data_IF_402867552271
#
_entry.id   IF_402867552271
#
_cell.length_a   1.000
_cell.length_b   1.000
_cell.length_c   1.000
_cell.angle_alpha   90.00
_cell.angle_beta   90.00
_cell.angle_gamma   90.00
#
_symmetry.space_group_name_H-M   'P 1'
#
loop_
_entity.id
_entity.type
_entity.pdbx_description
1 polymer ?
#
# COMPACT_ATOMS: atom_id res chain seq x y z
N UNK A 1 18.03 -7.20 25.43
CA UNK A 1 18.55 -7.00 23.94
C UNK A 1 17.16 -6.04 23.18
N UNK A 2 17.35 -5.11 22.01
CA UNK A 2 16.30 -4.53 21.47
C UNK A 2 16.17 -5.06 20.54
N UNK A 3 14.70 -5.49 20.22
CA UNK A 3 14.05 -5.99 19.11
C UNK A 3 14.08 -5.12 17.49
N UNK A 4 14.44 -5.61 16.94
CA UNK A 4 14.75 -4.24 15.44
C UNK A 4 13.25 -4.54 15.28
N UNK A 5 12.92 -2.93 14.72
CA UNK A 5 11.42 -2.75 14.28
C UNK A 5 11.81 -3.22 12.60
N UNK A 6 10.52 -3.74 12.34
CA UNK A 6 10.14 -3.99 10.71
C UNK A 6 9.62 -2.71 9.99
N UNK A 7 10.06 -2.64 9.10
CA UNK A 7 10.14 -1.59 8.34
C UNK A 7 9.60 -1.79 7.18
N UNK A 8 7.87 -1.27 6.72
CA UNK A 8 7.56 -1.25 5.38
C UNK A 8 6.69 0.11 4.83
N UNK A 9 6.00 -0.01 3.57
CA UNK A 9 6.16 1.30 2.96
C UNK A 9 4.84 0.99 1.81
N UNK A 10 4.01 2.15 1.87
CA UNK A 10 3.46 1.72 0.74
C UNK A 10 2.43 3.03 0.35
N UNK A 11 1.14 3.02 0.12
CA UNK A 11 0.70 4.25 -0.66
C UNK A 11 -0.82 4.59 0.28
N UNK A 12 -1.31 5.74 0.01
CA UNK A 12 -2.60 6.38 -0.61
C UNK A 12 -3.08 6.83 -1.85
N UNK A 13 -3.71 5.97 -2.32
CA UNK A 13 -3.78 6.00 -3.74
C UNK A 13 -5.26 6.85 -4.04
N UNK A 14 -4.99 7.89 -5.01
CA UNK A 14 -6.10 8.40 -4.50
C UNK A 14 -6.82 9.01 -6.05
N UNK A 15 -7.71 9.17 -6.08
CA UNK A 15 -8.69 9.77 -7.68
C UNK A 15 -9.52 10.38 -7.48
N UNK A 16 -10.21 11.04 -8.12
CA UNK A 16 -11.38 12.34 -8.30
C UNK A 16 -12.14 11.61 -9.04
N UNK A 17 -13.70 11.36 -8.62
CA UNK A 17 -14.65 10.71 -9.15
C UNK A 17 -15.61 11.81 -8.93
N UNK A 18 -16.69 12.60 -10.27
CA UNK A 18 -17.72 13.01 -10.18
C UNK A 18 -17.46 14.17 -8.84
N UNK A 19 -16.31 14.57 -9.02
CA UNK A 19 -15.83 15.38 -7.82
C UNK A 19 -15.70 15.23 -6.22
N UNK A 20 -15.33 13.64 -6.18
CA UNK A 20 -14.89 13.47 -4.92
C UNK A 20 -14.35 12.71 -5.03
N UNK A 21 -13.25 12.87 -4.21
CA UNK A 21 -11.42 12.65 -3.66
C UNK A 21 -12.13 11.19 -3.01
N UNK A 22 -11.72 9.85 -3.79
CA UNK A 22 -11.74 8.66 -3.43
C UNK A 22 -10.16 7.81 -3.48
N UNK A 23 -9.90 7.26 -2.26
CA UNK A 23 -8.88 6.35 -1.87
C UNK A 23 -9.02 4.92 -2.46
N UNK A 24 -8.12 3.93 -2.31
CA UNK A 24 -8.46 2.80 -2.70
C UNK A 24 -7.37 2.08 -1.78
N UNK A 25 -8.46 1.21 -1.20
CA UNK A 25 -8.33 0.13 -0.30
C UNK A 25 -8.52 -1.01 -0.98
N UNK A 26 -7.23 -1.72 -0.11
CA UNK A 26 -7.61 -3.48 -0.41
C UNK A 26 -8.57 -4.61 0.59
N UNK A 27 -9.48 -5.23 -0.12
CA UNK A 27 -9.65 -6.12 0.87
C UNK A 27 -9.32 -7.88 1.28
N UNK A 28 -8.21 -7.72 2.07
CA UNK A 28 -7.66 -8.70 2.57
C UNK A 28 -7.95 -10.24 2.98
N UNK A 29 -8.03 -11.10 2.09
CA UNK A 29 -8.96 -12.32 1.99
C UNK A 29 -8.65 -13.19 3.57
N UNK A 30 -7.17 -13.02 3.97
CA UNK A 30 -7.18 -13.98 5.06
C UNK A 30 -7.66 -13.11 6.49
N UNK A 31 -7.31 -12.36 6.55
CA UNK A 31 -7.82 -10.92 7.52
C UNK A 31 -9.14 -10.53 7.89
N UNK A 32 -10.15 -10.74 6.63
CA UNK A 32 -10.90 -10.22 6.23
C UNK A 32 -11.53 -8.71 7.00
N UNK A 33 -10.47 -7.73 6.48
CA UNK A 33 -10.34 -6.20 6.39
C UNK A 33 -9.95 -5.63 5.21
N UNK A 34 -10.39 -4.00 5.60
CA UNK A 34 -9.66 -3.08 4.68
C UNK A 34 -8.63 -2.33 4.66
N UNK A 35 -7.61 -2.27 4.07
CA UNK A 35 -5.86 -1.58 4.25
C UNK A 35 -5.60 -0.88 3.25
N UNK A 36 -4.86 0.08 3.47
CA UNK A 36 -3.75 0.58 2.15
C UNK A 36 -2.87 -0.53 1.42
N UNK A 37 -2.63 -0.64 0.39
CA UNK A 37 -1.40 -1.17 0.04
C UNK A 37 -0.09 -1.14 0.51
N UNK A 38 0.66 -1.54 1.57
CA UNK A 38 1.56 -1.61 1.73
C UNK A 38 2.47 -3.20 1.96
N UNK A 39 3.79 -3.32 2.07
CA UNK A 39 4.39 -4.11 2.20
C UNK A 39 6.01 -4.13 2.92
N UNK A 40 6.19 -4.91 2.97
CA UNK A 40 7.70 -4.93 3.79
C UNK A 40 8.96 -4.31 2.90
N UNK A 41 9.96 -4.00 3.40
CA UNK A 41 11.07 -3.52 2.70
C UNK A 41 11.73 -4.77 2.36
N UNK A 42 12.44 -4.51 1.25
CA UNK A 42 13.37 -5.90 0.47
C UNK A 42 14.74 -5.65 0.83
N UNK A 43 15.66 -6.38 0.99
CA UNK A 43 16.92 -5.65 1.27
C UNK A 43 17.56 -4.83 0.18
N UNK A 44 17.50 -4.12 0.34
CA UNK A 44 19.05 -3.06 -0.21
C UNK A 44 17.53 -2.18 -0.82
N UNK A 45 16.68 -2.43 -0.78
CA UNK A 45 15.28 -1.15 -1.08
C UNK A 45 15.54 0.15 0.15
N UNK A 46 15.16 1.05 -0.90
CA UNK A 46 14.42 2.05 -0.02
C UNK A 46 13.26 2.19 -0.12
N UNK A 47 12.88 3.09 1.19
CA UNK A 47 10.94 2.61 1.49
C UNK A 47 10.31 3.45 0.45
N UNK A 48 10.58 4.79 -0.50
CA UNK A 48 9.80 5.14 -1.28
C UNK A 48 9.66 3.62 -2.80
N UNK A 49 10.92 3.02 -2.82
CA UNK A 49 10.98 2.23 -3.98
C UNK A 49 9.99 0.90 -3.48
N UNK A 50 9.45 0.85 -1.98
CA UNK A 50 9.22 -0.94 -1.87
C UNK A 50 7.84 0.04 -1.51
N UNK A 51 7.09 1.12 -1.71
CA UNK A 51 6.35 2.02 -1.43
C UNK A 51 5.36 1.38 -3.10
N UNK A 52 6.51 1.88 -3.97
CA UNK A 52 6.02 1.80 -5.63
C UNK A 52 5.78 0.40 -6.08
N UNK A 53 7.00 -0.24 -5.39
CA UNK A 53 6.77 -1.70 -5.69
C UNK A 53 6.04 -2.41 -5.18
N UNK A 54 5.24 -2.19 -4.18
CA UNK A 54 4.23 -2.94 -2.89
C UNK A 54 2.99 -2.86 -3.73
N UNK A 55 2.19 -1.29 -4.52
CA UNK A 55 1.52 -0.58 -4.95
C UNK A 55 1.04 -1.59 -5.83
N UNK A 56 2.63 -1.69 -6.64
CA UNK A 56 1.96 -2.45 -8.13
C UNK A 56 1.93 -3.76 -7.84
N UNK A 57 2.50 -4.86 -6.59
CA UNK A 57 2.03 -5.86 -6.58
C UNK A 57 0.70 -6.30 -5.67
N UNK A 58 0.23 -5.43 -5.21
CA UNK A 58 -1.27 -5.30 -5.02
C UNK A 58 -2.71 -4.95 -5.63
N UNK A 59 -2.22 -4.14 -6.55
CA UNK A 59 -3.04 -3.29 -7.51
C UNK A 59 -3.08 -3.37 -8.52
N UNK A 60 -1.85 -3.55 -9.06
CA UNK A 60 -1.71 -3.77 -10.28
C UNK A 60 -1.67 -2.64 -11.21
N UNK A 61 -1.83 -1.25 -10.45
CA UNK A 61 -1.59 0.12 -10.87
C UNK A 61 -0.36 0.48 -10.61
N UNK A 62 0.55 1.22 -11.58
CA UNK A 62 1.75 1.93 -11.61
C UNK A 62 1.27 3.23 -11.10
N UNK A 63 2.36 3.66 -10.40
CA UNK A 63 2.03 5.30 -9.66
C UNK A 63 3.18 5.89 -9.73
N UNK A 64 2.91 6.95 -9.88
CA UNK A 64 4.43 8.07 -9.12
C UNK A 64 4.14 8.35 -8.07
N UNK A 65 5.18 8.19 -7.23
CA UNK A 65 4.61 8.39 -5.70
C UNK A 65 4.58 10.36 -5.50
N UNK A 66 3.92 10.55 -4.63
CA UNK A 66 3.60 11.86 -5.04
C UNK A 66 4.19 12.24 -3.24
N UNK A 67 4.20 12.87 -2.37
CA UNK A 67 4.42 13.80 -1.07
C UNK A 67 3.98 12.36 -0.05
N UNK A 68 4.89 12.28 1.19
CA UNK A 68 5.05 11.18 1.88
C UNK A 68 3.54 11.54 2.80
N UNK A 69 2.82 11.10 3.14
CA UNK A 69 1.66 11.78 4.19
C UNK A 69 1.57 11.14 5.39
N UNK A 70 2.48 9.98 6.23
CA UNK A 70 2.49 10.24 7.35
C UNK A 70 3.18 8.55 7.45
N UNK A 71 3.00 7.88 8.92
CA UNK A 71 4.13 7.12 9.11
C UNK A 71 2.81 6.24 10.36
N UNK A 72 2.24 4.77 10.24
CA UNK A 72 2.09 4.11 11.22
C UNK A 72 2.53 3.52 12.41
N UNK A 73 2.62 3.44 13.46
CA UNK A 73 3.58 2.82 13.99
C UNK A 73 2.40 1.44 14.88
N UNK A 74 2.81 0.61 15.08
CA UNK A 74 1.86 -0.62 15.58
C UNK A 74 3.09 -1.63 16.33
N UNK A 75 3.06 -2.42 17.31
CA UNK A 75 3.62 -3.76 18.05
C UNK A 75 2.65 -4.87 17.04
N UNK A 76 3.62 -5.39 16.54
CA UNK A 76 2.82 -6.56 16.30
C UNK A 76 2.47 -8.18 17.28
N UNK A 77 2.48 -9.20 16.82
CA UNK A 77 1.85 -10.31 18.22
C UNK A 77 3.62 -10.91 18.69
N UNK A 78 4.51 -10.91 17.99
CA UNK A 78 5.64 -11.32 18.16
C UNK A 78 6.49 -9.85 18.75
N UNK A 79 5.54 -9.02 19.47
CA UNK A 79 6.02 -7.53 20.04
C UNK A 79 7.21 -6.85 19.92
N UNK A 80 7.79 -7.16 18.52
CA UNK A 80 8.09 -6.00 17.45
C UNK A 80 7.63 -5.23 16.92
N UNK A 81 7.95 -3.94 16.78
CA UNK A 81 7.35 -2.77 16.18
C UNK A 81 7.46 -2.66 14.86
N UNK A 82 6.63 -2.77 14.14
CA UNK A 82 6.19 -2.38 12.61
C UNK A 82 5.88 -0.52 12.12
N UNK A 83 6.75 -0.40 11.89
CA UNK A 83 6.58 1.09 10.91
C UNK A 83 6.23 1.25 9.66
N UNK A 84 5.36 1.70 9.02
CA UNK A 84 5.16 2.10 7.77
C UNK A 84 4.86 3.20 7.53
N UNK A 85 5.44 3.44 6.26
CA UNK A 85 5.88 4.74 5.73
C UNK A 85 4.59 5.31 4.49
N UNK A 86 4.11 5.85 4.54
CA UNK A 86 3.38 6.25 2.80
C UNK A 86 3.30 7.36 2.24
N UNK A 87 3.08 7.21 1.15
CA UNK A 87 3.26 7.71 0.21
C UNK A 87 1.76 8.67 -0.90
N UNK A 88 1.26 9.53 -0.63
CA UNK A 88 0.41 9.60 -1.84
C UNK A 88 0.80 9.86 -3.06
N UNK A 89 -0.43 8.83 -3.69
CA UNK A 89 0.00 8.73 -5.18
C UNK A 89 -1.46 9.03 -6.10
N UNK A 90 -1.47 9.92 -7.52
CA UNK A 90 -2.38 9.95 -7.96
C UNK A 90 -2.77 8.63 -8.73
N UNK A 91 -3.58 7.75 -8.71
CA UNK A 91 -4.18 6.85 -9.81
C UNK A 91 -4.50 7.25 -10.83
N UNK A 92 -4.23 7.96 -12.03
CA UNK A 92 -4.88 8.12 -13.23
C UNK A 92 -5.71 6.82 -13.64
N UNK A 93 -6.39 7.58 -15.01
CA UNK A 93 -7.51 6.84 -15.57
C UNK A 93 -6.72 5.83 -16.40
N UNK A 94 -5.77 6.32 -16.97
CA UNK A 94 -4.88 5.35 -17.57
C UNK A 94 -3.96 4.62 -16.71
N UNK A 95 -3.93 4.70 -15.62
CA UNK A 95 -2.83 3.58 -14.81
C UNK A 95 -4.03 2.65 -14.30
N UNK A 96 -5.94 3.05 -14.11
CA UNK A 96 -6.35 1.78 -13.47
C UNK A 96 -6.95 1.06 -14.93
N UNK A 97 -6.98 1.45 -16.12
CA UNK A 97 -7.37 0.91 -17.25
C UNK A 97 -6.25 -0.05 -17.44
N UNK A 98 -5.23 -0.01 -17.59
CA UNK A 98 -3.84 -0.36 -17.62
C UNK A 98 -3.91 -1.50 -16.31
N UNK A 99 -4.74 -1.91 -15.49
CA UNK A 99 -3.94 -2.34 -14.01
C UNK A 99 -4.31 -3.92 -14.30
N UNK A 100 -4.37 -4.71 -13.90
CA UNK A 100 -4.03 -6.47 -13.98
C UNK A 100 -4.04 -6.89 -12.72
N UNK A 101 -5.05 -6.66 -12.07
CA UNK A 101 -5.75 -6.60 -10.81
C UNK A 101 -6.39 -8.06 -11.11
N UNK A 102 -5.91 -9.29 -10.58
CA UNK A 102 -6.47 -10.40 -10.25
C UNK A 102 -6.96 -10.63 -8.80
N UNK A 103 -8.11 -10.96 -8.73
CA UNK A 103 -8.75 -12.16 -7.04
C UNK A 103 -7.31 -12.86 -6.95
N UNK A 104 -6.80 -12.81 -5.65
CA UNK A 104 -5.67 -13.85 -5.39
C UNK A 104 -5.82 -14.38 -3.77
N UNK A 105 -4.89 -15.20 -3.07
CA UNK A 105 -5.21 -15.32 -1.96
C UNK A 105 -5.05 -14.42 -0.85
N UNK A 106 -4.55 -13.43 -0.91
CA UNK A 106 -3.83 -12.72 0.01
C UNK A 106 -4.95 -11.27 -0.33
N UNK A 107 -5.47 -10.97 -1.73
CA UNK A 107 -6.19 -9.79 -2.07
C UNK A 107 -7.91 -10.68 -2.51
N UNK A 108 -8.59 -10.08 -1.71
CA UNK A 108 -10.10 -10.68 -2.53
C UNK A 108 -10.70 -9.73 -3.40
N UNK A 109 -10.20 -8.08 -3.26
CA UNK A 109 -10.90 -7.06 -4.20
C UNK A 109 -10.20 -5.80 -3.46
N UNK A 110 -10.78 -4.56 -5.10
CA UNK A 110 -10.15 -3.42 -4.57
C UNK A 110 -11.21 -2.80 -4.39
N UNK A 111 -11.62 -1.54 -3.73
CA UNK A 111 -12.11 -0.69 -3.68
C UNK A 111 -12.03 0.78 -3.55
N UNK A 112 -12.74 1.57 -4.26
CA UNK A 112 -12.44 3.16 -4.07
C UNK A 112 -13.47 3.44 -3.54
#
# INVERSE_FOLDING_TARGET
MTETAVYAAGGVLWRIVDEKLLVLLIHRTQYRDLTLPKGKVDPGEMLAETASREIFEETGIRVSLGVPVGVSRYRMPNKREKIVHYWAAEATDAAIRASAFVPNKEIAALEW
#
